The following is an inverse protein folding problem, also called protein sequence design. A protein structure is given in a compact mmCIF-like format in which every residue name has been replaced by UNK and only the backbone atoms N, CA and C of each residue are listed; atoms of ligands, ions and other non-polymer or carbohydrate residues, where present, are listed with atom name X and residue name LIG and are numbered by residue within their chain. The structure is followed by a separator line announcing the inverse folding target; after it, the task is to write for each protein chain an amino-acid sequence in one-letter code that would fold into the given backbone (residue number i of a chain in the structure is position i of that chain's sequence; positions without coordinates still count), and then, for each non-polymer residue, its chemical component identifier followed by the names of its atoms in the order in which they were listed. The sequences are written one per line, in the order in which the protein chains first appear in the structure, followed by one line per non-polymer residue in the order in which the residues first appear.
data_IF_453937169864
#
_entry.id   IF_453937169864
#
_cell.length_a   1.000
_cell.length_b   1.000
_cell.length_c   1.000
_cell.angle_alpha   90.00
_cell.angle_beta   90.00
_cell.angle_gamma   90.00
#
_symmetry.space_group_name_H-M   'P 1'
#
loop_
_entity.id
_entity.type
_entity.pdbx_description
1 polymer ?
#
# COMPACT_ATOMS: atom_id res chain seq x y z
N UNK A 1 45.17 16.27 24.15
CA UNK A 1 43.43 16.85 24.40
C UNK A 1 42.91 17.15 23.07
N UNK A 2 43.80 17.44 21.89
CA UNK A 2 43.28 17.81 20.95
C UNK A 2 42.76 16.74 19.66
N UNK A 3 43.28 15.60 19.85
CA UNK A 3 43.09 14.22 19.34
C UNK A 3 42.01 13.69 19.64
N UNK A 4 41.47 13.21 20.78
CA UNK A 4 40.42 13.32 21.25
C UNK A 4 39.23 13.76 20.72
N UNK A 5 38.97 14.76 20.76
CA UNK A 5 38.03 16.21 20.27
C UNK A 5 38.02 15.61 18.63
N UNK A 6 39.01 15.54 17.66
CA UNK A 6 38.66 15.01 16.86
C UNK A 6 38.57 13.53 16.46
N UNK A 7 39.01 12.67 16.86
CA UNK A 7 37.93 11.33 16.72
C UNK A 7 37.16 11.59 17.17
N UNK A 8 36.32 12.05 18.19
CA UNK A 8 34.99 12.38 18.99
C UNK A 8 34.15 12.92 17.89
N UNK A 9 34.46 13.90 17.08
CA UNK A 9 34.04 14.45 16.11
C UNK A 9 34.35 13.87 15.08
N UNK A 10 34.72 13.09 14.61
CA UNK A 10 34.95 12.22 13.25
C UNK A 10 33.70 11.15 13.61
N UNK A 11 33.50 10.31 14.69
CA UNK A 11 32.56 9.17 14.96
C UNK A 11 31.44 9.64 15.28
N UNK A 12 31.43 10.45 15.55
CA UNK A 12 29.93 11.84 15.19
C UNK A 12 29.52 11.94 14.30
N UNK A 13 29.85 12.43 13.09
CA UNK A 13 29.75 13.02 11.42
C UNK A 13 29.88 11.67 11.00
N UNK A 14 30.69 10.02 11.35
CA UNK A 14 30.52 9.25 10.79
C UNK A 14 29.02 8.42 11.14
N UNK A 15 28.28 8.63 11.97
CA UNK A 15 27.59 7.77 12.75
C UNK A 15 25.86 9.18 12.29
N UNK A 16 26.39 10.10 12.23
CA UNK A 16 25.17 10.88 11.65
C UNK A 16 25.06 10.64 9.80
N UNK A 17 26.23 10.28 9.08
CA UNK A 17 26.11 10.02 7.73
C UNK A 17 25.70 8.70 7.16
N UNK A 18 26.16 7.96 8.38
CA UNK A 18 25.41 6.40 7.75
C UNK A 18 23.74 6.10 8.52
N UNK A 19 23.25 7.26 9.02
CA UNK A 19 22.19 6.79 9.56
C UNK A 19 21.30 8.51 8.95
N UNK A 20 21.84 9.31 7.95
CA UNK A 20 21.14 10.10 7.59
C UNK A 20 20.13 9.11 6.17
N UNK A 21 21.16 8.91 5.71
CA UNK A 21 21.30 8.48 4.39
C UNK A 21 19.77 7.07 4.30
N UNK A 22 19.90 6.13 5.03
CA UNK A 22 18.99 5.40 5.33
C UNK A 22 17.77 5.78 5.95
N UNK A 23 17.74 6.92 6.78
CA UNK A 23 16.18 7.72 7.48
C UNK A 23 15.79 8.40 5.85
N UNK A 24 15.99 9.10 5.13
CA UNK A 24 15.75 9.91 4.33
C UNK A 24 15.01 8.50 2.69
N UNK A 25 16.09 7.45 3.10
CA UNK A 25 15.39 6.40 1.96
C UNK A 25 13.93 5.32 2.39
N UNK A 26 14.09 5.70 4.23
CA UNK A 26 12.77 5.27 4.61
C UNK A 26 11.46 6.36 4.68
N UNK A 27 11.91 7.25 4.71
CA UNK A 27 10.87 8.28 4.81
C UNK A 27 10.12 8.89 3.37
N UNK A 28 11.28 8.22 2.51
CA UNK A 28 10.53 7.97 0.96
C UNK A 28 9.45 6.67 0.47
N UNK A 29 10.25 5.39 1.13
CA UNK A 29 9.78 4.16 0.89
C UNK A 29 8.32 4.70 2.25
N UNK A 30 8.12 5.18 3.11
CA UNK A 30 6.92 5.35 4.09
C UNK A 30 5.82 6.70 3.64
N UNK A 31 6.49 7.37 2.74
CA UNK A 31 6.08 8.10 1.81
C UNK A 31 4.70 7.65 0.13
N UNK A 32 5.60 6.91 -0.20
CA UNK A 32 5.06 6.03 -1.54
C UNK A 32 4.23 5.00 -0.67
N UNK A 33 4.50 3.61 0.39
CA UNK A 33 3.62 3.23 0.92
C UNK A 33 2.19 3.82 1.34
N UNK A 34 2.64 5.20 1.75
CA UNK A 34 0.98 5.94 2.01
C UNK A 34 0.18 5.97 1.21
N UNK A 35 0.94 6.75 0.67
CA UNK A 35 0.59 7.47 -0.71
C UNK A 35 -0.47 6.55 -1.44
N UNK A 36 0.28 5.22 -1.82
CA UNK A 36 -0.37 4.05 -2.14
C UNK A 36 -1.10 3.10 -1.22
N UNK A 37 -1.54 3.44 -0.23
CA UNK A 37 -2.59 2.61 0.28
C UNK A 37 -3.72 3.47 0.71
N UNK A 38 -3.40 4.96 0.65
CA UNK A 38 -4.81 6.20 0.55
C UNK A 38 -5.20 5.96 -1.10
N UNK A 39 -4.68 5.60 -2.08
CA UNK A 39 -5.14 5.65 -3.33
C UNK A 39 -5.70 3.81 -3.45
N UNK A 40 -5.34 2.81 -3.31
CA UNK A 40 -5.67 1.70 -3.03
C UNK A 40 -7.32 1.99 -2.00
N UNK A 41 -7.21 2.24 -0.88
CA UNK A 41 -8.51 2.13 0.15
C UNK A 41 -9.83 2.60 -0.84
N UNK A 42 -9.30 4.39 -1.29
CA UNK A 42 -10.03 4.80 -2.12
C UNK A 42 -10.70 3.94 -2.99
N UNK A 43 -9.71 3.47 -4.49
CA UNK A 43 -10.15 2.52 -4.96
C UNK A 43 -11.15 1.59 -5.13
N UNK A 44 -11.03 1.08 -3.85
CA UNK A 44 -11.77 -0.06 -3.16
C UNK A 44 -13.35 0.51 -2.59
N UNK A 45 -12.99 1.25 -2.11
CA UNK A 45 -14.67 2.02 -1.77
C UNK A 45 -15.54 2.33 -2.95
N UNK A 46 -14.82 3.17 -4.03
CA UNK A 46 -15.64 3.90 -5.20
C UNK A 46 -15.88 2.03 -5.96
N UNK A 47 -14.80 1.77 -6.28
CA UNK A 47 -15.21 0.22 -7.30
C UNK A 47 -15.89 -0.50 -6.48
N UNK A 48 -16.08 -1.08 -4.84
CA UNK A 48 -17.37 -1.32 -4.60
C UNK A 48 -18.09 -1.14 -4.15
N UNK A 49 -19.00 0.87 -4.44
CA UNK A 49 -19.90 1.27 -5.07
C UNK A 49 -20.76 1.75 -6.24
N UNK A 50 -19.10 1.22 -7.24
CA UNK A 50 -19.54 1.15 -8.55
C UNK A 50 -20.07 -0.08 -9.18
N UNK A 51 -19.68 -1.09 -8.34
CA UNK A 51 -19.92 -2.70 -8.58
C UNK A 51 -21.76 -2.23 -8.49
N UNK A 52 -22.13 -1.99 -7.22
CA UNK A 52 -23.32 -1.98 -6.16
C UNK A 52 -24.08 -1.27 -7.06
N UNK A 53 -23.98 -0.39 -7.50
CA UNK A 53 -24.63 0.79 -8.64
C UNK A 53 -24.78 0.14 -9.97
N UNK A 54 -24.09 -0.19 -10.48
CA UNK A 54 -24.66 -0.98 -11.70
C UNK A 54 -25.40 -2.34 -11.76
N UNK A 55 -25.01 -3.02 -10.59
CA UNK A 55 -25.72 -3.90 -10.44
C UNK A 55 -27.48 -3.66 -10.45
N UNK A 56 -27.56 -3.33 -8.86
CA UNK A 56 -28.95 -2.29 -8.26
C UNK A 56 -29.56 -1.47 -9.65
N UNK A 57 -28.94 -0.60 -10.52
CA UNK A 57 -29.22 0.09 -11.79
C UNK A 57 -29.80 -1.05 -12.42
N UNK A 58 -29.25 -1.93 -13.33
CA UNK A 58 -29.24 -2.99 -14.23
C UNK A 58 -30.49 -4.18 -14.14
N UNK A 59 -30.64 -4.36 -12.39
CA UNK A 59 -31.13 -5.30 -12.19
C UNK A 59 -32.25 -5.53 -10.79
N UNK A 60 -32.23 -4.43 -10.39
CA UNK A 60 -32.89 -3.88 -9.71
C UNK A 60 -34.57 -4.27 -9.47
N UNK A 61 -35.37 -4.04 -10.48
CA UNK A 61 -36.30 -4.92 -10.44
C UNK A 61 -36.30 -6.44 -10.24
N UNK A 62 -35.40 -7.04 -10.93
CA UNK A 62 -35.31 -8.69 -10.96
C UNK A 62 -34.50 -9.10 -9.80
N UNK A 63 -34.17 -8.44 -8.95
CA UNK A 63 -33.44 -8.77 -7.89
C UNK A 63 -34.16 -7.89 -6.62
N UNK A 64 -35.26 -7.46 -6.48
CA UNK A 64 -36.37 -6.89 -5.80
C UNK A 64 -37.23 -8.21 -5.09
N UNK A 65 -37.36 -7.96 -3.30
CA UNK A 65 -37.95 -9.04 -3.03
C UNK A 65 -36.45 -9.70 -2.10
N UNK A 66 -36.80 -11.36 -2.30
CA UNK A 66 -35.83 -12.29 -1.25
C UNK A 66 -34.21 -12.05 -1.82
N UNK A 67 -33.69 -11.38 -2.52
CA UNK A 67 -32.61 -11.87 -3.52
C UNK A 67 -32.26 -10.16 -3.35
N UNK A 68 -32.67 -9.27 -2.48
CA UNK A 68 -31.38 -7.88 -2.01
C UNK A 68 -30.13 -8.46 -2.10
N UNK A 69 -29.97 -9.32 -1.13
CA UNK A 69 -28.98 -9.33 -0.68
C UNK A 69 -27.62 -10.23 -1.69
N UNK A 70 -27.98 -10.26 -3.04
CA UNK A 70 -26.69 -10.61 -4.07
C UNK A 70 -25.63 -9.24 -4.29
N UNK A 71 -26.20 -8.08 -4.66
CA UNK A 71 -25.65 -6.90 -5.13
C UNK A 71 -23.94 -7.03 -3.67
N UNK A 72 -24.78 -6.85 -2.21
CA UNK A 72 -23.63 -6.84 -0.95
C UNK A 72 -22.91 -8.51 -1.21
N UNK A 73 -23.31 -9.32 -1.51
CA UNK A 73 -22.48 -10.39 -1.62
C UNK A 73 -21.03 -10.20 -2.52
N UNK A 74 -21.59 -9.91 -4.01
CA UNK A 74 -20.81 -9.34 -5.57
C UNK A 74 -19.98 -8.39 -4.54
N UNK A 75 -20.23 -7.25 -4.00
CA UNK A 75 -19.79 -6.17 -3.66
C UNK A 75 -18.00 -6.79 -2.29
N UNK A 76 -19.33 -7.63 -1.60
CA UNK A 76 -17.72 -8.12 -0.57
C UNK A 76 -17.06 -9.03 -1.18
N UNK A 77 -17.11 -10.24 -2.52
CA UNK A 77 -16.57 -10.71 -2.48
C UNK A 77 -15.24 -10.11 -3.76
N UNK A 78 -15.96 -8.86 -4.16
CA UNK A 78 -14.96 -7.65 -5.14
C UNK A 78 -13.91 -7.50 -3.66
N UNK A 79 -14.59 -7.00 -3.01
CA UNK A 79 -13.92 -6.59 -1.97
C UNK A 79 -12.35 -7.34 -1.55
N UNK A 80 -12.61 -8.35 -1.34
CA UNK A 80 -12.07 -9.97 -0.68
C UNK A 80 -11.11 -9.96 -1.84
N UNK A 81 -11.15 -10.30 -3.30
CA UNK A 81 -10.51 -10.45 -4.35
C UNK A 81 -9.31 -9.30 -4.08
N UNK A 82 -9.71 -8.14 -4.32
CA UNK A 82 -8.60 -6.73 -3.99
C UNK A 82 -7.99 -6.91 -2.97
N UNK A 83 -8.26 -7.00 -1.73
CA UNK A 83 -7.38 -7.54 -0.92
C UNK A 83 -6.61 -8.35 -0.54
N UNK A 84 -7.60 -9.80 -1.64
CA UNK A 84 -6.08 -10.96 -1.55
C UNK A 84 -5.40 -10.48 -2.38
N UNK A 85 -5.61 -10.05 -3.43
CA UNK A 85 -4.63 -9.40 -4.58
C UNK A 85 -3.54 -8.70 -3.93
N UNK A 86 -3.86 -7.22 -3.17
CA UNK A 86 -3.53 -6.31 -2.89
C UNK A 86 -1.85 -7.26 -1.70
N UNK A 87 -2.30 -8.45 -1.02
CA UNK A 87 -1.77 -9.15 -0.02
C UNK A 87 -0.67 -9.60 -0.59
N UNK A 88 -1.19 -10.48 -1.62
CA UNK A 88 -0.31 -10.92 -2.83
C UNK A 88 0.58 -10.34 -3.46
N UNK A 89 0.57 -9.12 -3.65
CA UNK A 89 1.55 -8.24 -4.48
C UNK A 89 2.55 -8.25 -3.44
N UNK A 90 2.46 -7.77 -1.77
CA UNK A 90 3.16 -7.31 -0.92
C UNK A 90 4.09 -8.61 -0.48
N UNK A 91 3.68 -9.70 -1.26
CA UNK A 91 4.46 -10.71 -0.44
C UNK A 91 5.39 -11.32 -1.67
N UNK A 92 5.60 -10.31 -3.18
CA UNK A 92 6.41 -10.62 -4.42
C UNK A 92 7.64 -10.39 -3.93
N UNK A 93 8.58 -10.77 -3.35
CA UNK A 93 10.22 -10.09 -3.55
C UNK A 93 10.10 -9.46 -4.51
N UNK A 94 10.67 -8.33 -4.00
CA UNK A 94 11.51 -7.49 -5.25
C UNK A 94 12.66 -7.95 -5.91
N UNK A 95 12.92 -8.68 -6.92
CA UNK A 95 13.42 -9.39 -7.63
C UNK A 95 14.81 -8.62 -7.87
N UNK A 96 15.61 -8.83 -6.82
CA UNK A 96 17.21 -8.39 -6.85
C UNK A 96 17.48 -7.83 -8.37
N UNK A 97 17.94 -6.78 -8.65
CA UNK A 97 18.85 -6.13 -9.94
C UNK A 97 20.09 -5.87 -9.51
N UNK A 98 20.81 -6.85 -8.74
CA UNK A 98 22.19 -7.56 -8.70
C UNK A 98 22.98 -7.93 -9.79
N UNK A 99 22.34 -8.41 -10.47
CA UNK A 99 23.03 -9.18 -11.60
C UNK A 99 23.44 -8.78 -12.77
N UNK A 100 22.87 -7.36 -12.93
CA UNK A 100 24.20 -6.38 -13.95
C UNK A 100 24.28 -5.60 -13.33
N UNK A 101 25.21 -5.22 -13.20
CA UNK A 101 26.04 -3.75 -13.05
C UNK A 101 27.63 -4.39 -11.89
#
# INVERSE_FOLDING_TARGET
MEIVNDLWVLTRDYAKQETIDPLKSLGRFFGYGLAGSLLSALGLVFGAVAILRLLQTQTGEHLSGSWNFVPYVVALVFTVVCAGLAAYAIKKPVRNQEENR
#
